data_IF_567024740338
#
_entry.id   IF_567024740338
#
_cell.length_a   1.000
_cell.length_b   1.000
_cell.length_c   1.000
_cell.angle_alpha   90.00
_cell.angle_beta   90.00
_cell.angle_gamma   90.00
#
_symmetry.space_group_name_H-M   'P 1'
#
loop_
_entity.id
_entity.type
_entity.pdbx_description
1 polymer ?
#
# COMPACT_ATOMS: atom_id res chain seq x y z
N UNK A 1 -29.77 -37.97 -29.42
CA UNK A 1 -30.02 -37.01 -28.42
C UNK A 1 -29.52 -37.71 -26.91
N UNK A 2 -27.98 -36.81 -26.66
CA UNK A 2 -27.97 -37.11 -25.38
C UNK A 2 -26.25 -36.22 -25.68
N UNK A 3 -26.04 -35.30 -25.81
CA UNK A 3 -24.99 -34.89 -25.57
C UNK A 3 -24.96 -33.22 -24.59
N UNK A 4 -26.28 -32.94 -23.92
CA UNK A 4 -26.17 -32.09 -23.35
C UNK A 4 -25.83 -31.28 -21.77
N UNK A 5 -25.58 -32.65 -21.03
CA UNK A 5 -25.17 -33.33 -19.71
C UNK A 5 -24.25 -32.80 -19.15
N UNK A 6 -23.06 -33.10 -19.94
CA UNK A 6 -21.56 -33.05 -19.13
C UNK A 6 -21.26 -31.23 -19.39
N UNK A 7 -21.58 -30.41 -19.40
CA UNK A 7 -20.87 -29.14 -19.70
C UNK A 7 -21.86 -28.48 -18.57
N UNK A 8 -22.76 -28.95 -17.69
CA UNK A 8 -23.00 -27.95 -16.19
C UNK A 8 -21.97 -28.23 -15.72
N UNK A 9 -21.46 -29.40 -15.11
CA UNK A 9 -19.98 -29.55 -13.66
C UNK A 9 -19.30 -28.58 -14.24
N UNK A 10 -18.60 -28.41 -15.52
CA UNK A 10 -17.24 -27.39 -15.90
C UNK A 10 -17.28 -25.96 -15.80
N UNK A 11 -18.44 -25.55 -16.04
CA UNK A 11 -19.20 -24.37 -15.94
C UNK A 11 -19.14 -23.68 -14.23
N UNK A 12 -19.85 -24.68 -13.63
CA UNK A 12 -19.54 -24.56 -12.01
C UNK A 12 -18.72 -24.53 -11.56
N UNK A 13 -17.32 -25.35 -11.76
CA UNK A 13 -16.38 -25.71 -11.09
C UNK A 13 -15.78 -24.62 -11.82
N UNK A 14 -15.55 -23.78 -12.66
CA UNK A 14 -14.99 -22.54 -13.43
C UNK A 14 -15.22 -21.26 -12.23
N UNK A 15 -16.73 -21.61 -12.47
CA UNK A 15 -16.90 -20.07 -11.14
C UNK A 15 -17.02 -20.13 -9.75
N UNK A 16 -17.11 -21.20 -9.36
CA UNK A 16 -16.13 -21.31 -7.92
C UNK A 16 -14.91 -21.09 -7.93
N UNK A 17 -14.45 -21.73 -8.72
CA UNK A 17 -12.58 -21.10 -8.82
C UNK A 17 -12.50 -19.42 -8.98
N UNK A 18 -13.43 -19.07 -9.56
CA UNK A 18 -13.14 -17.61 -10.20
C UNK A 18 -13.46 -16.81 -8.68
N UNK A 19 -14.77 -17.03 -8.20
CA UNK A 19 -15.29 -16.09 -7.11
C UNK A 19 -14.13 -16.69 -5.68
N UNK A 20 -13.26 -17.46 -5.21
CA UNK A 20 -12.60 -18.16 -4.25
C UNK A 20 -11.17 -17.48 -4.85
N UNK A 21 -11.02 -17.15 -6.13
CA UNK A 21 -9.64 -16.61 -6.41
C UNK A 21 -10.05 -14.53 -6.07
N UNK A 22 -10.82 -14.21 -6.62
CA UNK A 22 -11.50 -13.04 -6.66
C UNK A 22 -11.31 -13.01 -4.64
N UNK A 23 -12.74 -13.44 -3.95
CA UNK A 23 -12.23 -13.19 -2.42
C UNK A 23 -11.14 -13.25 -1.70
N UNK A 24 -10.25 -14.23 -1.73
CA UNK A 24 -9.29 -14.57 -1.51
C UNK A 24 -8.16 -13.42 -1.65
N UNK A 25 -7.77 -12.72 -2.64
CA UNK A 25 -7.08 -11.46 -2.86
C UNK A 25 -7.22 -10.20 -2.35
N UNK A 26 -9.04 -10.18 -2.14
CA UNK A 26 -9.42 -9.11 -1.15
C UNK A 26 -9.22 -9.50 0.10
N UNK A 27 -9.36 -10.79 0.74
CA UNK A 27 -8.92 -10.88 2.04
C UNK A 27 -7.59 -10.81 2.66
N UNK A 28 -6.55 -11.30 1.67
CA UNK A 28 -4.80 -11.20 1.90
C UNK A 28 -4.67 -9.47 1.88
N UNK A 29 -5.24 -8.77 0.79
CA UNK A 29 -4.69 -7.41 0.89
C UNK A 29 -5.30 -6.87 2.12
N UNK A 30 -6.75 -7.06 2.92
CA UNK A 30 -7.44 -6.46 4.45
C UNK A 30 -6.40 -7.20 5.38
N UNK A 31 -5.62 -8.04 5.33
CA UNK A 31 -5.74 -8.93 5.95
C UNK A 31 -3.59 -8.60 6.58
N UNK A 32 -3.30 -7.98 5.56
CA UNK A 32 -1.56 -8.09 5.51
C UNK A 32 -0.67 -7.59 6.63
N UNK A 33 -1.32 -7.87 7.80
CA UNK A 33 0.02 -7.64 9.35
C UNK A 33 1.47 -7.41 8.76
N UNK A 34 1.98 -6.67 9.12
CA UNK A 34 3.38 -6.28 8.20
C UNK A 34 4.10 -4.95 8.22
N UNK A 35 5.25 -4.76 8.11
CA UNK A 35 5.66 -3.58 7.56
C UNK A 35 5.04 -2.50 6.29
N UNK A 36 4.36 -1.91 6.95
CA UNK A 36 3.25 -1.12 5.30
C UNK A 36 4.05 -0.03 4.43
N UNK A 37 4.47 -0.63 3.35
CA UNK A 37 5.30 0.11 2.45
C UNK A 37 4.20 1.96 1.73
N UNK A 38 4.71 2.68 1.63
CA UNK A 38 4.50 3.61 0.84
C UNK A 38 3.82 2.83 -0.44
N UNK A 39 2.26 3.58 -0.65
CA UNK A 39 1.62 3.28 -2.34
C UNK A 39 2.81 3.59 -3.29
N UNK A 40 2.98 4.95 -2.83
CA UNK A 40 4.21 5.81 -4.04
C UNK A 40 4.78 7.12 -2.97
N UNK A 41 5.94 7.56 -3.62
CA UNK A 41 6.57 8.46 -3.47
C UNK A 41 6.62 9.44 -4.58
N UNK A 42 6.96 10.85 -4.35
CA UNK A 42 6.74 11.84 -5.28
C UNK A 42 7.58 12.69 -4.60
N UNK A 43 8.37 13.75 -5.51
CA UNK A 43 9.07 15.42 -5.13
C UNK A 43 8.08 16.41 -5.72
N UNK A 44 7.98 17.40 -5.28
CA UNK A 44 6.73 18.40 -5.60
C UNK A 44 8.04 19.45 -6.07
N UNK A 45 7.18 20.21 -6.72
CA UNK A 45 7.94 21.39 -7.60
C UNK A 45 8.57 22.36 -6.73
N UNK A 46 8.25 22.13 -5.31
CA UNK A 46 9.00 22.82 -4.15
C UNK A 46 9.54 22.33 -3.26
N UNK A 47 10.17 21.00 -3.58
CA UNK A 47 11.00 20.02 -2.79
C UNK A 47 10.49 19.58 -2.24
N UNK A 48 8.97 19.83 -1.53
CA UNK A 48 8.31 18.86 -0.79
C UNK A 48 8.41 17.20 -1.04
N UNK A 49 8.78 16.42 -0.12
CA UNK A 49 8.61 15.14 -0.38
C UNK A 49 7.44 14.47 -0.02
N UNK A 50 6.36 14.07 -0.91
CA UNK A 50 5.23 13.56 -0.73
C UNK A 50 5.01 11.82 -1.17
N UNK A 51 4.40 11.27 0.51
CA UNK A 51 4.44 10.17 0.53
C UNK A 51 3.18 9.81 0.65
N UNK A 52 2.46 8.72 -0.32
CA UNK A 52 0.78 8.46 -0.56
C UNK A 52 0.98 6.99 0.22
N UNK A 53 -0.22 6.69 0.81
CA UNK A 53 -0.52 5.10 1.25
C UNK A 53 -2.10 5.05 1.75
N UNK A 54 -2.00 3.88 1.52
CA UNK A 54 -3.71 3.60 1.66
C UNK A 54 -3.67 2.67 3.29
N UNK A 55 -4.96 2.72 3.38
CA UNK A 55 -5.18 2.12 4.63
C UNK A 55 -6.88 1.93 5.01
N UNK A 56 -7.20 0.93 5.89
CA UNK A 56 -8.45 0.42 6.07
C UNK A 56 -9.16 1.13 6.98
N UNK A 57 -10.42 1.19 7.39
CA UNK A 57 -11.72 2.17 8.06
C UNK A 57 -11.08 1.48 9.47
N UNK A 58 -10.63 1.95 10.36
CA UNK A 58 -10.74 1.17 11.26
C UNK A 58 -8.65 1.08 11.90
N UNK A 59 -7.91 1.25 10.76
CA UNK A 59 -6.25 1.39 10.95
C UNK A 59 -6.16 2.75 11.54
N UNK A 60 -5.18 2.52 12.44
CA UNK A 60 -4.62 4.00 13.21
C UNK A 60 -3.65 3.51 12.58
N UNK A 61 -2.93 5.14 11.45
CA UNK A 61 -1.94 5.44 11.12
C UNK A 61 -0.75 5.82 11.69
N UNK A 62 0.42 5.67 11.37
CA UNK A 62 1.04 6.24 12.49
C UNK A 62 2.59 6.39 11.40
N UNK A 63 2.73 7.87 10.95
CA UNK A 63 3.87 8.09 9.85
C UNK A 63 5.45 8.37 10.69
N UNK A 64 6.70 7.71 10.45
CA UNK A 64 7.35 8.65 11.48
C UNK A 64 8.37 8.95 10.18
N UNK A 65 9.53 10.19 10.44
CA UNK A 65 10.15 10.80 9.40
C UNK A 65 11.37 11.02 10.17
N UNK A 66 12.54 10.18 9.74
CA UNK A 66 13.95 10.52 10.37
C UNK A 66 15.07 10.97 9.62
N UNK A 67 15.13 12.76 9.35
CA UNK A 67 16.49 12.74 8.65
C UNK A 67 17.63 13.02 9.04
N UNK A 68 18.36 12.45 8.36
CA UNK A 68 20.00 12.02 8.81
C UNK A 68 21.26 13.12 7.66
N UNK A 69 22.38 13.29 8.09
CA UNK A 69 23.42 13.95 6.78
C UNK A 69 22.94 13.03 5.73
N UNK A 70 22.61 11.52 5.24
CA UNK A 70 22.49 11.23 4.12
C UNK A 70 21.26 10.41 3.49
N UNK A 71 20.63 10.22 4.24
CA UNK A 71 18.96 9.95 3.86
C UNK A 71 17.77 10.23 4.86
N UNK A 72 17.07 10.54 4.38
CA UNK A 72 15.39 10.47 4.84
C UNK A 72 14.83 9.39 4.71
N UNK A 73 15.11 8.71 6.24
CA UNK A 73 14.13 7.61 6.84
C UNK A 73 12.70 7.52 6.90
N UNK A 74 11.59 7.30 6.25
CA UNK A 74 10.49 7.26 6.60
C UNK A 74 9.79 5.65 6.58
N UNK A 75 8.70 5.75 7.84
CA UNK A 75 8.20 4.55 8.40
C UNK A 75 6.72 4.71 8.01
N UNK A 76 5.55 3.77 7.71
CA UNK A 76 4.76 3.49 8.00
C UNK A 76 4.00 2.33 8.59
N UNK A 77 3.43 2.79 9.81
CA UNK A 77 2.58 1.97 11.03
C UNK A 77 1.47 1.79 10.88
N UNK A 78 0.57 0.74 10.35
CA UNK A 78 -0.57 0.85 10.32
C UNK A 78 -1.37 -0.30 11.60
N UNK A 79 -1.66 -0.17 12.40
CA UNK A 79 -1.84 -0.70 13.58
C UNK A 79 -3.87 -0.94 13.39
N UNK A 80 -4.11 -2.38 13.22
CA UNK A 80 -6.05 -2.33 12.69
C UNK A 80 -6.52 -2.38 14.18
N UNK A 81 -7.56 -1.54 14.77
CA UNK A 81 -8.16 -2.11 15.69
C UNK A 81 -8.93 -3.51 15.14
N UNK A 82 -9.15 -4.23 16.58
CA UNK A 82 -10.04 -5.61 16.51
C UNK A 82 -11.57 -5.17 16.28
N UNK A 83 -11.97 -6.09 15.98
CA UNK A 83 -13.76 -6.08 15.95
C UNK A 83 -14.00 -5.84 14.20
N UNK A 84 -15.63 -5.88 14.18
CA UNK A 84 -16.25 -5.52 12.79
C UNK A 84 -15.62 -4.53 12.79
N UNK A 85 -14.78 -4.60 11.43
CA UNK A 85 -14.87 -3.15 10.50
C UNK A 85 -14.94 -2.94 9.07
N UNK A 86 -15.73 -1.99 8.34
CA UNK A 86 -15.95 -2.08 7.24
C UNK A 86 -14.86 -2.28 6.43
N UNK A 87 -15.25 -3.00 5.27
CA UNK A 87 -13.73 -3.05 4.20
C UNK A 87 -13.88 -1.52 3.06
N UNK A 88 -13.19 -1.07 3.75
CA UNK A 88 -13.41 0.43 3.24
C UNK A 88 -11.91 0.90 2.98
N UNK A 89 -11.22 1.01 1.76
CA UNK A 89 -10.02 1.60 1.64
C UNK A 89 -9.91 3.14 1.84
N UNK A 90 -9.29 3.76 2.28
CA UNK A 90 -8.79 5.42 2.51
C UNK A 90 -7.75 5.53 2.26
N UNK A 91 -7.28 6.73 1.30
CA UNK A 91 -6.04 7.41 0.98
C UNK A 91 -5.77 8.30 2.41
N UNK A 92 -4.33 8.54 2.42
CA UNK A 92 -3.56 9.16 3.26
C UNK A 92 -2.26 9.66 2.54
N UNK A 93 -1.93 11.11 2.89
CA UNK A 93 -0.77 11.78 2.37
C UNK A 93 0.18 12.12 3.46
N UNK A 94 1.62 11.90 3.17
CA UNK A 94 2.33 12.24 4.30
C UNK A 94 3.32 13.57 3.85
N UNK A 95 2.93 15.01 3.74
CA UNK A 95 4.04 15.86 3.37
C UNK A 95 5.35 16.07 4.64
N UNK A 96 6.26 16.15 3.57
CA UNK A 96 7.49 16.18 4.58
C UNK A 96 8.71 16.93 3.90
N UNK A 97 8.68 18.60 4.45
CA UNK A 97 9.40 19.81 3.89
C UNK A 97 11.08 19.33 4.05
N UNK A 98 11.69 19.35 2.85
CA UNK A 98 13.12 19.39 2.67
C UNK A 98 13.64 20.08 2.66
N UNK A 99 14.01 20.87 3.92
CA UNK A 99 14.33 22.41 3.64
C UNK A 99 15.73 21.73 3.02
N UNK A 100 16.88 22.69 2.36
CA UNK A 100 17.51 22.27 1.29
C UNK A 100 17.34 20.90 0.19
N UNK A 101 16.20 20.30 0.03
CA UNK A 101 16.19 19.69 -1.39
C UNK A 101 16.65 18.10 -0.91
N UNK A 102 16.16 17.10 -1.89
CA UNK A 102 16.55 15.96 -2.04
C UNK A 102 18.30 15.63 -2.95
N UNK A 103 18.84 17.02 -3.09
CA UNK A 103 19.73 16.90 -4.36
C UNK A 103 21.12 15.76 -4.22
N UNK A 104 20.97 15.27 -2.76
CA UNK A 104 22.46 14.38 -2.57
C UNK A 104 22.02 13.49 -1.44
N UNK A 105 20.27 13.53 -1.17
CA UNK A 105 19.70 12.30 -0.21
C UNK A 105 18.81 10.97 -0.78
N UNK A 106 18.92 9.76 -0.56
CA UNK A 106 18.29 8.84 -0.59
C UNK A 106 16.93 9.10 0.31
N UNK A 107 15.66 8.65 0.14
CA UNK A 107 14.61 8.39 0.35
C UNK A 107 14.38 6.94 0.87
N UNK A 108 14.40 5.92 2.14
CA UNK A 108 14.48 5.17 2.55
C UNK A 108 13.49 4.78 3.42
N UNK A 109 13.16 3.45 3.23
CA UNK A 109 12.00 2.92 4.16
C UNK A 109 12.93 2.23 5.95
N UNK A 110 12.00 1.97 6.48
CA UNK A 110 12.86 1.81 7.78
C UNK A 110 13.57 0.39 7.44
N UNK A 111 13.03 -0.64 6.87
CA UNK A 111 13.75 -1.79 6.42
C UNK A 111 15.21 -1.35 5.46
N UNK A 112 14.99 -0.35 4.81
CA UNK A 112 16.56 0.10 4.55
C UNK A 112 16.50 0.19 3.04
N UNK A 113 15.08 -0.08 2.61
CA UNK A 113 14.71 -0.19 0.87
C UNK A 113 14.82 1.31 0.70
N UNK A 114 15.24 1.77 -0.76
CA UNK A 114 15.09 2.84 -1.01
C UNK A 114 14.19 2.89 -1.84
N UNK A 115 13.48 4.10 -1.63
CA UNK A 115 12.03 4.33 -2.18
C UNK A 115 12.26 5.19 -3.58
N UNK A 116 12.27 5.16 -4.96
CA UNK A 116 12.35 5.84 -6.05
C UNK A 116 11.30 6.68 -6.11
N UNK A 117 11.42 7.99 -5.62
CA UNK A 117 10.81 8.96 -5.60
C UNK A 117 10.59 10.22 -6.82
N UNK A 118 9.32 9.94 -7.36
CA UNK A 118 9.26 10.63 -8.68
C UNK A 118 9.10 12.21 -8.46
N UNK A 119 10.01 12.78 -9.48
CA UNK A 119 10.18 14.28 -9.53
C UNK A 119 10.83 14.97 -10.46
N UNK A 120 10.34 16.33 -10.80
CA UNK A 120 10.97 16.95 -11.82
C UNK A 120 11.95 17.73 -10.86
N UNK A 121 12.75 17.53 -10.51
CA UNK A 121 14.34 18.18 -9.76
C UNK A 121 14.58 19.57 -10.64
#
# INVERSE_FOLDING_TARGET
MRLTRLAKPLAVTGLALSTIINATGWYLAAHSRGNHHFDSCSVDVDGTLVLRYTYGAGDKVTTLVAPNDQAIVVSLHLDTAPGPHPAIALHGETRVDTFGGLRNRQVKDADGTILACAGDL
#
